data_IF_023568489961
#
_entry.id   IF_023568489961
#
_cell.length_a   1.000
_cell.length_b   1.000
_cell.length_c   1.000
_cell.angle_alpha   90.00
_cell.angle_beta   90.00
_cell.angle_gamma   90.00
#
_symmetry.space_group_name_H-M   'P 1'
#
loop_
_entity.id
_entity.type
_entity.pdbx_description
1 polymer ?
#
# COMPACT_ATOMS: atom_id res chain seq x y z
N UNK A 1 5.74 19.14 6.89
CA UNK A 1 5.10 18.62 6.00
C UNK A 1 4.04 16.94 6.17
N UNK A 2 3.03 16.75 6.30
CA UNK A 2 2.20 16.02 6.59
C UNK A 2 2.50 15.11 5.19
N UNK A 3 3.04 13.93 5.25
CA UNK A 3 2.73 13.14 4.10
C UNK A 3 2.02 11.49 4.40
N UNK A 4 1.22 11.37 3.14
CA UNK A 4 0.34 10.36 3.55
C UNK A 4 0.78 9.41 2.31
N UNK A 5 0.82 7.96 2.60
CA UNK A 5 1.04 7.33 1.33
C UNK A 5 0.00 6.03 1.59
N UNK A 6 -0.36 5.27 0.45
CA UNK A 6 -1.56 4.66 -0.02
C UNK A 6 -1.38 3.79 -0.79
N UNK A 7 -1.29 2.23 -0.23
CA UNK A 7 -1.54 1.34 -0.82
C UNK A 7 -1.37 -0.30 -0.28
N UNK A 8 -0.75 -0.95 -0.88
CA UNK A 8 -0.13 -2.50 -0.15
C UNK A 8 1.14 -2.79 -0.28
N UNK A 9 1.22 -4.30 -0.20
CA UNK A 9 2.28 -5.46 -0.34
C UNK A 9 3.49 -4.09 -0.12
N UNK A 10 4.65 -5.37 -0.53
CA UNK A 10 6.00 -4.45 -0.52
C UNK A 10 6.75 -3.21 -0.97
N UNK A 11 5.51 -2.81 -2.09
CA UNK A 11 6.00 -1.65 -2.63
C UNK A 11 5.62 -0.34 -1.71
N UNK A 12 4.27 -0.45 -1.04
CA UNK A 12 4.36 0.40 -0.03
C UNK A 12 5.47 0.83 1.00
N UNK A 13 5.89 -0.34 1.56
CA UNK A 13 6.67 -0.08 2.30
C UNK A 13 8.44 -0.06 2.10
N UNK A 14 8.45 0.13 1.04
CA UNK A 14 9.23 0.45 0.65
C UNK A 14 9.51 1.84 0.42
N UNK A 15 8.79 2.39 -0.31
CA UNK A 15 7.95 3.61 -0.54
C UNK A 15 8.47 4.62 1.32
N UNK A 16 7.46 4.12 2.06
CA UNK A 16 7.68 4.42 3.75
C UNK A 16 9.47 4.57 4.26
N UNK A 17 10.01 3.40 4.00
CA UNK A 17 11.69 3.40 4.35
C UNK A 17 12.34 4.77 3.47
N UNK A 18 12.17 4.65 2.51
CA UNK A 18 12.55 6.13 1.92
C UNK A 18 11.83 7.09 2.11
N UNK A 19 10.80 7.65 2.61
CA UNK A 19 10.53 8.97 2.43
C UNK A 19 10.99 9.12 4.60
N UNK A 20 10.96 8.30 5.24
CA UNK A 20 11.10 8.42 7.00
C UNK A 20 12.33 9.28 6.87
N UNK A 21 13.57 9.38 6.43
CA UNK A 21 14.37 10.67 6.69
C UNK A 21 13.84 12.12 6.14
N UNK A 22 13.26 11.94 5.51
CA UNK A 22 12.64 13.42 4.75
C UNK A 22 11.59 13.74 5.95
N UNK A 23 10.52 13.00 6.52
CA UNK A 23 9.62 13.91 7.53
C UNK A 23 9.30 12.69 8.55
N UNK A 24 9.47 13.54 9.33
CA UNK A 24 8.61 13.11 10.92
C UNK A 24 6.96 12.76 11.11
N UNK A 25 6.24 13.35 9.87
CA UNK A 25 4.79 13.46 9.74
C UNK A 25 4.50 12.65 8.50
N UNK A 26 4.79 11.00 9.03
CA UNK A 26 4.05 10.38 7.60
C UNK A 26 2.92 9.28 8.13
N UNK A 27 1.82 9.25 7.42
CA UNK A 27 0.84 8.33 7.49
C UNK A 27 0.70 7.34 6.68
N UNK A 28 0.48 6.30 6.47
CA UNK A 28 0.13 4.94 5.68
C UNK A 28 -0.47 4.36 6.22
N UNK A 29 -1.52 4.79 4.96
CA UNK A 29 -3.41 3.87 4.55
C UNK A 29 -3.05 2.44 4.10
N UNK A 30 -3.19 1.29 4.63
CA UNK A 30 -2.69 -0.21 3.85
C UNK A 30 -3.83 -0.70 3.65
N UNK A 31 -3.99 -1.08 2.24
CA UNK A 31 -5.05 -2.28 1.71
C UNK A 31 -5.04 -3.40 2.88
N UNK A 32 -6.06 -3.97 3.38
CA UNK A 32 -6.71 -4.90 4.14
C UNK A 32 -7.46 -5.96 3.43
N UNK A 33 -7.20 -6.41 2.26
CA UNK A 33 -8.03 -7.54 1.05
C UNK A 33 -7.17 -8.42 1.32
N UNK A 34 -5.81 -8.41 1.61
CA UNK A 34 -4.77 -9.94 1.15
C UNK A 34 -5.39 -10.49 1.97
N UNK A 35 -5.64 -12.08 0.95
CA UNK A 35 -5.73 -13.02 1.32
C UNK A 35 -5.16 -14.67 1.20
N UNK A 36 -3.37 -13.98 0.98
CA UNK A 36 -2.30 -15.04 0.88
C UNK A 36 -2.14 -15.45 2.33
N UNK A 37 -1.06 -16.61 2.26
CA UNK A 37 0.08 -16.93 2.82
C UNK A 37 -0.42 -17.04 4.57
N UNK A 38 -0.03 -16.33 5.44
CA UNK A 38 -0.42 -16.52 6.40
C UNK A 38 -1.49 -15.44 7.03
N UNK A 39 -1.86 -14.44 6.09
CA UNK A 39 -3.10 -13.46 6.42
C UNK A 39 -4.46 -14.44 6.18
N UNK A 40 -3.99 -15.39 4.70
CA UNK A 40 -5.27 -16.30 4.37
C UNK A 40 -5.84 -16.85 5.09
N UNK A 41 -4.44 -17.87 6.04
CA UNK A 41 -4.63 -18.81 6.71
C UNK A 41 -5.45 -18.10 7.84
N UNK A 42 -5.08 -17.11 9.13
CA UNK A 42 -5.72 -16.37 9.67
C UNK A 42 -7.02 -16.11 9.27
N UNK A 43 -7.50 -15.38 8.12
CA UNK A 43 -8.74 -14.95 7.96
C UNK A 43 -9.86 -16.35 7.54
N UNK A 44 -9.04 -17.44 6.95
CA UNK A 44 -9.72 -18.32 6.88
C UNK A 44 -10.36 -19.16 8.18
N UNK A 45 -9.97 -18.96 9.59
CA UNK A 45 -9.93 -19.41 10.49
C UNK A 45 -10.68 -18.61 11.24
N UNK A 46 -10.61 -16.85 10.92
CA UNK A 46 -12.00 -16.09 11.98
C UNK A 46 -12.00 -15.03 10.86
N UNK A 47 -12.83 -13.97 11.30
CA UNK A 47 -13.39 -12.98 10.83
C UNK A 47 -12.40 -11.55 11.24
N UNK A 48 -11.32 -11.31 9.94
CA UNK A 48 -10.26 -10.36 10.57
C UNK A 48 -10.01 -9.87 9.26
N UNK A 49 -9.77 -8.40 9.36
CA UNK A 49 -8.52 -7.66 8.11
C UNK A 49 -7.57 -8.17 7.74
N UNK A 50 -6.93 -8.20 6.76
CA UNK A 50 -5.60 -8.39 6.40
C UNK A 50 -4.37 -7.87 7.03
N UNK A 51 -3.92 -8.77 7.68
CA UNK A 51 -2.97 -8.36 8.59
C UNK A 51 -0.93 -7.90 8.05
N UNK A 52 -0.94 -8.78 6.93
CA UNK A 52 0.33 -8.69 6.61
C UNK A 52 0.93 -7.62 6.19
N UNK A 53 0.30 -6.94 5.32
CA UNK A 53 0.93 -5.33 4.92
C UNK A 53 0.95 -4.58 5.89
N UNK A 54 0.21 -4.44 6.70
CA UNK A 54 0.08 -3.55 8.23
C UNK A 54 1.54 -3.88 8.48
N UNK A 55 1.63 -5.01 8.89
CA UNK A 55 2.63 -6.04 9.57
C UNK A 55 3.85 -5.52 8.82
N UNK A 56 3.70 -5.74 7.28
CA UNK A 56 5.44 -5.31 7.06
C UNK A 56 5.86 -3.34 6.49
N UNK A 57 5.02 -2.98 6.82
CA UNK A 57 4.59 -1.70 6.26
C UNK A 57 5.48 -0.58 8.21
N UNK A 58 4.95 -1.19 9.56
CA UNK A 58 5.09 -1.02 10.82
C UNK A 58 7.02 -1.84 10.80
N UNK A 59 7.34 -2.87 10.14
CA UNK A 59 8.60 -3.22 10.67
C UNK A 59 9.31 -2.60 9.56
N UNK A 60 9.37 -2.54 8.42
CA UNK A 60 9.67 -1.44 7.63
C UNK A 60 10.09 0.25 8.41
N UNK A 61 9.16 0.50 8.64
CA UNK A 61 9.30 2.07 9.50
C UNK A 61 9.87 1.61 11.10
N UNK A 62 10.34 0.61 11.81
CA UNK A 62 11.11 0.31 12.56
C UNK A 62 12.74 0.12 12.19
N UNK A 63 12.87 0.00 10.52
CA UNK A 63 14.38 0.29 9.79
C UNK A 63 15.08 -1.10 9.63
N UNK A 64 15.81 -1.53 9.06
CA UNK A 64 16.62 -2.69 8.82
C UNK A 64 17.51 -3.36 10.07
N UNK A 65 17.50 -2.56 10.93
CA UNK A 65 19.16 -2.73 11.91
C UNK A 65 18.03 -3.37 13.14
N UNK A 66 16.68 -3.66 13.00
CA UNK A 66 15.62 -3.45 14.30
C UNK A 66 15.92 -5.00 14.44
N UNK A 67 16.41 -5.35 15.96
CA UNK A 67 15.86 -6.90 15.98
C UNK A 67 14.67 -7.33 16.17
N UNK A 68 13.73 -6.68 15.99
CA UNK A 68 12.45 -6.64 16.35
C UNK A 68 11.75 -7.09 15.05
N UNK A 69 12.63 -6.48 13.95
CA UNK A 69 11.67 -7.12 12.41
C UNK A 69 12.25 -8.52 12.33
N UNK A 70 13.60 -8.83 12.85
CA UNK A 70 13.76 -10.73 12.99
C UNK A 70 12.89 -11.05 13.31
N UNK A 71 12.29 -11.14 14.50
CA UNK A 71 11.75 -11.76 15.11
C UNK A 71 10.31 -11.58 14.70
N UNK A 72 9.61 -10.35 14.58
CA UNK A 72 8.35 -10.25 13.85
C UNK A 72 8.18 -10.79 12.66
N UNK A 73 9.48 -11.01 11.59
CA UNK A 73 9.05 -11.48 10.42
C UNK A 73 9.16 -12.81 10.31
N UNK A 74 9.62 -13.29 11.94
CA UNK A 74 10.06 -14.96 12.22
C UNK A 74 8.70 -15.61 11.35
N UNK A 75 8.81 -17.00 10.75
CA UNK A 75 7.74 -18.00 10.23
C UNK A 75 7.80 -19.07 10.89
N UNK A 76 6.96 -19.75 11.52
CA UNK A 76 6.94 -21.17 11.98
C UNK A 76 6.95 -22.09 10.59
N UNK A 77 7.95 -23.06 11.04
CA UNK A 77 8.15 -23.99 10.28
C UNK A 77 6.85 -25.37 10.45
N UNK A 78 6.80 -25.47 11.58
CA UNK A 78 6.40 -26.60 12.04
C UNK A 78 5.11 -26.56 13.34
N UNK A 79 4.55 -27.83 13.28
CA UNK A 79 3.06 -27.52 14.34
C UNK A 79 1.70 -27.14 13.88
N UNK A 80 0.73 -26.41 14.35
CA UNK A 80 0.02 -25.99 14.23
C UNK A 80 0.01 -24.36 13.27
N UNK A 81 1.06 -24.19 14.34
CA UNK A 81 1.36 -22.28 13.69
C UNK A 81 2.13 -22.83 12.09
N UNK A 82 2.18 -23.84 11.88
CA UNK A 82 3.26 -23.91 10.40
C UNK A 82 3.07 -22.72 9.32
N UNK A 83 3.79 -22.05 8.97
CA UNK A 83 3.79 -21.27 7.63
C UNK A 83 3.22 -19.95 8.79
N UNK A 84 2.60 -19.57 9.75
CA UNK A 84 1.78 -18.47 10.22
C UNK A 84 3.05 -17.27 10.65
N UNK A 85 2.78 -16.04 10.62
CA UNK A 85 3.85 -14.92 10.76
C UNK A 85 3.63 -14.36 12.38
N UNK A 86 4.62 -14.47 13.05
CA UNK A 86 4.75 -13.82 14.32
C UNK A 86 4.19 -12.59 14.92
N UNK A 87 4.71 -11.54 13.90
CA UNK A 87 4.38 -10.11 13.44
C UNK A 87 2.45 -10.20 13.32
N UNK A 88 1.76 -11.13 12.43
CA UNK A 88 0.50 -11.15 12.14
C UNK A 88 -0.11 -11.71 13.39
N UNK A 89 0.38 -13.14 13.98
CA UNK A 89 0.03 -13.31 15.39
C UNK A 89 -0.09 -12.56 16.82
N UNK A 90 0.63 -11.29 16.78
CA UNK A 90 0.91 -10.27 17.33
C UNK A 90 0.27 -9.38 17.08
N UNK A 91 -0.29 -9.29 16.37
CA UNK A 91 -0.83 -7.96 15.56
C UNK A 91 -2.68 -8.84 15.84
N UNK A 92 -3.21 -9.90 16.04
CA UNK A 92 -4.31 -10.54 15.79
C UNK A 92 -4.56 -10.46 17.15
N UNK A 93 -3.77 -10.80 18.34
CA UNK A 93 -3.74 -10.81 19.39
C UNK A 93 -3.85 -9.31 20.39
N UNK A 94 -3.24 -8.55 19.46
CA UNK A 94 -3.52 -7.33 19.98
C UNK A 94 -5.19 -6.40 19.45
N UNK A 95 -5.53 -7.29 18.24
CA UNK A 95 -6.74 -6.50 17.89
C UNK A 95 -7.92 -7.43 18.68
N UNK A 96 -7.69 -8.70 19.15
CA UNK A 96 -8.34 -8.78 20.40
C UNK A 96 -8.37 -8.27 21.37
N UNK A 97 -7.27 -8.07 22.10
CA UNK A 97 -7.01 -7.42 23.25
C UNK A 97 -8.06 -6.02 23.29
N UNK A 98 -7.05 -5.30 22.28
CA UNK A 98 -8.24 -3.63 21.88
C UNK A 98 -9.85 -3.53 21.59
N UNK A 99 -10.50 -4.83 20.78
CA UNK A 99 -11.71 -4.71 19.89
C UNK A 99 -11.65 -3.86 18.87
N UNK A 100 -10.16 -3.15 18.31
CA UNK A 100 -9.80 -2.30 17.28
C UNK A 100 -8.53 -2.58 16.57
N UNK A 101 -8.52 -2.69 15.57
CA UNK A 101 -7.27 -2.66 14.61
C UNK A 101 -6.61 -1.52 14.46
N UNK A 102 -6.97 -0.27 14.58
CA UNK A 102 -6.35 0.65 14.14
C UNK A 102 -5.59 0.89 16.07
N UNK A 103 -5.93 0.58 16.78
CA UNK A 103 -5.54 0.57 18.45
C UNK A 103 -4.49 -0.64 18.38
N UNK A 104 -4.49 -1.99 17.80
CA UNK A 104 -3.38 -3.20 17.85
C UNK A 104 -2.55 -2.38 17.32
N UNK A 105 -2.56 -1.81 16.18
CA UNK A 105 -1.45 -1.33 15.14
C UNK A 105 -1.12 0.22 15.87
N UNK A 106 -1.41 0.68 16.88
CA UNK A 106 -1.01 2.12 17.45
C UNK A 106 0.15 1.30 18.53
N UNK A 107 -0.49 0.08 19.16
CA UNK A 107 0.52 -0.64 20.16
C UNK A 107 1.33 -1.09 19.52
N UNK A 108 1.65 -1.70 18.63
CA UNK A 108 2.77 -3.05 17.86
C UNK A 108 3.56 -1.68 16.97
N UNK A 109 3.14 -0.75 16.43
CA UNK A 109 4.14 0.15 16.45
C UNK A 109 5.13 0.90 17.83
N UNK A 110 4.07 1.45 18.55
CA UNK A 110 4.78 1.78 20.09
C UNK A 110 5.58 0.70 20.63
N UNK A 111 5.49 -0.58 20.33
CA UNK A 111 6.16 -1.89 20.68
C UNK A 111 8.13 -1.81 19.56
N UNK A 112 7.59 -1.46 18.44
CA UNK A 112 8.61 -1.35 17.68
C UNK A 112 9.37 0.27 17.49
N UNK A 113 8.86 0.94 18.29
CA UNK A 113 9.54 2.69 18.42
C UNK A 113 9.49 3.46 17.11
N UNK A 114 8.44 3.26 16.73
CA UNK A 114 7.84 3.86 15.58
C UNK A 114 7.25 5.41 15.93
N UNK A 115 7.04 6.25 15.53
CA UNK A 115 6.39 7.46 15.49
C UNK A 115 5.87 7.64 14.63
N UNK A 116 5.81 7.22 13.40
CA UNK A 116 5.06 7.38 12.23
C UNK A 116 3.89 6.83 12.20
N UNK A 117 2.24 7.32 11.46
CA UNK A 117 1.38 6.22 12.05
C UNK A 117 1.29 5.41 10.67
N UNK A 118 0.86 4.34 10.96
CA UNK A 118 0.00 3.13 10.44
C UNK A 118 -1.12 3.07 10.41
N UNK A 119 -2.10 3.18 9.04
CA UNK A 119 -3.79 2.86 9.10
C UNK A 119 -4.29 2.01 8.43
N UNK A 120 -5.30 1.10 8.90
CA UNK A 120 -6.10 -0.21 7.86
C UNK A 120 -6.83 1.04 7.01
N UNK A 121 -7.39 0.75 5.89
CA UNK A 121 -8.21 1.28 5.17
C UNK A 121 -9.11 1.14 5.79
N UNK A 122 -9.79 0.22 6.57
CA UNK A 122 -10.97 0.29 7.09
C UNK A 122 -10.79 -0.94 8.42
N UNK A 123 -11.28 -0.90 9.37
CA UNK A 123 -11.23 -2.60 10.64
C UNK A 123 -12.27 -3.58 10.22
N UNK A 124 -13.12 -3.14 9.26
CA UNK A 124 -14.55 -4.08 8.67
C UNK A 124 -14.03 -5.20 7.76
N UNK A 125 -13.63 -6.18 7.74
CA UNK A 125 -13.59 -7.33 7.18
C UNK A 125 -13.81 -7.69 6.20
N UNK A 126 -12.91 -7.38 4.50
CA UNK A 126 -13.76 -7.58 3.28
C UNK A 126 -13.01 -8.33 2.25
N UNK A 127 -13.13 -8.71 1.01
CA UNK A 127 -12.86 -9.09 0.19
C UNK A 127 -12.80 -8.37 -1.23
N UNK A 128 -11.72 -8.26 -2.09
CA UNK A 128 -11.79 -8.07 -3.01
C UNK A 128 -12.58 -8.89 -4.31
N UNK A 129 -13.63 -8.50 -5.33
CA UNK A 129 -14.38 -9.19 -6.26
C UNK A 129 -14.63 -8.33 -7.49
N UNK A 130 -13.65 -9.27 -8.30
CA UNK A 130 -13.39 -8.61 -9.71
C UNK A 130 -14.74 -9.47 -10.45
N UNK A 131 -15.48 -8.58 -11.53
CA UNK A 131 -16.48 -8.82 -12.80
C UNK A 131 -15.44 -9.28 -13.23
N UNK A 132 -15.80 -10.38 -14.44
CA UNK A 132 -14.65 -10.45 -15.66
C UNK A 132 -15.93 -9.99 -16.76
N UNK A 133 -15.83 -9.98 -17.72
CA UNK A 133 -16.36 -9.60 -19.62
C UNK A 133 -17.24 -10.72 -19.35
N UNK A 134 -17.38 -11.82 -19.24
CA UNK A 134 -18.70 -12.76 -19.30
C UNK A 134 -19.54 -12.94 -17.97
N UNK A 135 -19.18 -12.30 -17.27
CA UNK A 135 -20.08 -11.86 -15.71
C UNK A 135 -19.61 -12.65 -14.73
N UNK A 136 -18.72 -13.48 -14.67
CA UNK A 136 -18.20 -14.58 -13.14
C UNK A 136 -17.66 -13.72 -12.69
N UNK A 137 -17.73 -13.77 -11.17
CA UNK A 137 -17.25 -13.10 -10.35
C UNK A 137 -16.21 -13.67 -9.74
N UNK A 138 -14.52 -13.20 -9.38
CA UNK A 138 -13.82 -13.91 -8.87
C UNK A 138 -13.59 -13.29 -7.41
N UNK A 139 -13.54 -13.72 -6.19
CA UNK A 139 -13.48 -13.09 -4.81
C UNK A 139 -11.71 -13.66 -4.48
N UNK A 140 -11.12 -12.89 -3.70
CA UNK A 140 -9.99 -12.47 -3.28
C UNK A 140 -8.78 -11.93 -3.95
N UNK A 141 -7.79 -11.54 -3.22
CA UNK A 141 -6.91 -11.06 -4.23
C UNK A 141 -5.73 -12.01 -4.27
N UNK A 142 -5.56 -13.76 -4.06
CA UNK A 142 -4.72 -13.78 -4.48
C UNK A 142 -5.61 -15.15 -5.91
N UNK A 143 -6.51 -14.85 -5.97
CA UNK A 143 -7.73 -15.37 -7.05
C UNK A 143 -7.63 -14.56 -8.42
N UNK A 144 -7.42 -12.76 -8.27
CA UNK A 144 -7.82 -12.17 -9.39
C UNK A 144 -6.31 -11.46 -9.56
N UNK A 145 -5.21 -11.82 -8.84
CA UNK A 145 -3.98 -11.85 -9.34
C UNK A 145 -3.52 -12.67 -10.34
N UNK A 146 -4.33 -13.68 -9.99
CA UNK A 146 -3.94 -15.22 -11.18
C UNK A 146 -5.13 -14.70 -12.23
N UNK A 147 -5.62 -13.79 -12.66
CA UNK A 147 -6.35 -13.65 -13.91
C UNK A 147 -4.91 -13.12 -14.97
N UNK A 148 -5.28 -13.37 -16.17
CA UNK A 148 -4.86 -13.67 -17.59
C UNK A 148 -5.25 -12.18 -18.12
N UNK A 149 -6.61 -11.54 -17.98
CA UNK A 149 -6.63 -10.22 -18.50
C UNK A 149 -7.45 -9.30 -17.46
N UNK A 150 -7.77 -8.36 -17.32
CA UNK A 150 -8.45 -7.06 -16.50
C UNK A 150 -9.38 -7.84 -16.60
N UNK A 151 -10.15 -7.44 -15.19
CA UNK A 151 -11.69 -7.52 -14.90
C UNK A 151 -12.11 -6.55 -15.59
N UNK A 152 -13.54 -6.24 -15.83
CA UNK A 152 -14.78 -5.47 -16.26
C UNK A 152 -14.45 -4.89 -15.08
N UNK A 153 -14.70 -4.81 -13.80
CA UNK A 153 -15.03 -4.09 -12.49
C UNK A 153 -14.32 -5.20 -11.72
N UNK A 154 -13.89 -4.15 -10.58
CA UNK A 154 -13.31 -4.56 -9.41
C UNK A 154 -14.51 -3.65 -8.05
N UNK A 155 -14.90 -4.28 -7.29
CA UNK A 155 -15.27 -4.00 -5.79
C UNK A 155 -15.09 -4.68 -4.55
N UNK A 156 -15.43 -3.85 -3.78
CA UNK A 156 -15.07 -5.16 -2.50
C UNK A 156 -16.60 -5.62 -1.84
N UNK A 157 -16.43 -7.02 -1.60
CA UNK A 157 -17.49 -7.87 -1.22
C UNK A 157 -18.46 -7.08 -0.50
N UNK A 158 -18.35 -6.14 0.54
CA UNK A 158 -19.12 -5.16 0.91
C UNK A 158 -18.90 -3.83 1.02
N UNK A 159 -20.01 -2.57 1.54
CA UNK A 159 -19.57 -1.85 1.95
C UNK A 159 -19.10 -1.30 3.06
N UNK A 160 -17.47 -0.79 3.48
CA UNK A 160 -17.68 -0.78 4.61
C UNK A 160 -16.90 1.26 4.69
N UNK A 161 -17.01 1.54 6.23
CA UNK A 161 -16.68 3.13 6.30
C UNK A 161 -15.02 2.74 6.10
N UNK A 162 -14.32 3.65 6.11
CA UNK A 162 -12.95 4.01 6.31
C UNK A 162 -12.80 3.78 7.53
N UNK A 163 -11.20 3.28 7.45
CA UNK A 163 -10.52 3.36 9.28
C UNK A 163 -10.24 4.50 9.68
N UNK A 164 -10.60 4.52 10.59
CA UNK A 164 -10.47 5.63 11.98
C UNK A 164 -8.97 6.43 11.65
N UNK A 165 -9.34 7.77 11.65
CA UNK A 165 -8.11 8.63 10.91
C UNK A 165 -7.98 8.69 9.84
N UNK A 166 -7.89 7.77 8.89
CA UNK A 166 -7.77 7.94 7.61
C UNK A 166 -8.29 9.14 6.58
N UNK A 167 -9.33 9.48 6.44
CA UNK A 167 -10.38 10.68 6.26
C UNK A 167 -9.45 11.88 6.57
N UNK A 168 -9.06 12.15 7.85
CA UNK A 168 -8.68 13.67 8.03
C UNK A 168 -6.95 13.16 7.86
N UNK A 169 -6.85 12.19 8.12
CA UNK A 169 -5.15 12.00 7.41
C UNK A 169 -5.12 12.60 5.98
N UNK A 170 -5.82 12.07 5.06
CA UNK A 170 -6.17 12.45 3.47
C UNK A 170 -5.93 14.27 3.81
N UNK A 171 -7.13 14.72 4.38
CA UNK A 171 -7.82 16.01 4.08
C UNK A 171 -6.55 17.23 4.46
N UNK A 172 -6.17 16.78 5.87
CA UNK A 172 -4.83 17.64 6.05
C UNK A 172 -3.23 17.17 5.66
N UNK A 173 -3.05 15.93 4.55
CA UNK A 173 -1.90 15.62 3.80
C UNK A 173 -1.31 17.43 3.29
N UNK A 174 0.04 17.38 2.57
CA UNK A 174 1.02 18.19 2.13
C UNK A 174 1.20 17.70 1.07
N UNK A 175 1.45 16.33 1.07
CA UNK A 175 1.64 15.27 -0.06
C UNK A 175 1.12 13.89 0.18
N UNK A 176 0.47 13.57 -1.00
CA UNK A 176 -0.23 12.28 -1.28
C UNK A 176 1.14 10.83 -1.98
N UNK A 177 1.24 9.63 -1.34
CA UNK A 177 2.33 9.53 -2.60
C UNK A 177 1.12 7.79 -2.62
N UNK A 178 0.65 7.63 -3.80
CA UNK A 178 0.20 6.44 -4.56
C UNK A 178 1.07 5.39 -4.80
N UNK A 179 1.37 3.97 -4.23
CA UNK A 179 1.56 2.83 -5.03
C UNK A 179 3.39 2.81 -4.26
N UNK A 180 4.08 2.39 -5.14
CA UNK A 180 3.92 1.54 -6.27
C UNK A 180 3.11 0.25 -5.58
N UNK A 181 2.67 -0.51 -6.44
CA UNK A 181 2.40 -1.75 -6.04
C UNK A 181 1.01 -2.19 -7.11
N UNK A 182 0.60 -3.52 -7.10
CA UNK A 182 -0.67 -4.15 -8.42
C UNK A 182 -1.73 -2.94 -7.80
N UNK A 183 -1.80 -2.29 -9.32
CA UNK A 183 -2.94 -1.35 -9.44
C UNK A 183 -4.19 -2.03 -9.07
N UNK A 184 -4.53 -3.40 -9.43
CA UNK A 184 -5.94 -3.99 -9.28
C UNK A 184 -6.02 -4.30 -7.57
N UNK A 185 -5.08 -4.90 -6.79
CA UNK A 185 -5.45 -5.39 -5.51
C UNK A 185 -4.03 -4.32 -4.59
N UNK A 186 -3.00 -3.86 -4.49
CA UNK A 186 -2.84 -3.40 -3.75
C UNK A 186 -2.75 -1.79 -3.66
N UNK A 187 -3.13 -1.30 -4.70
CA UNK A 187 -3.86 0.43 -4.41
C UNK A 187 -5.44 0.47 -4.57
N UNK A 188 -5.60 -0.14 -5.94
CA UNK A 188 -7.25 0.26 -5.63
C UNK A 188 -8.02 -0.11 -4.37
N UNK A 189 -8.05 -1.18 -3.79
CA UNK A 189 -8.70 -1.44 -2.63
C UNK A 189 -9.09 0.00 -1.31
N UNK A 190 -8.21 0.59 -1.39
CA UNK A 190 -8.01 1.73 -0.51
C UNK A 190 -8.93 3.05 -1.06
N UNK A 191 -9.28 2.95 -2.39
CA UNK A 191 -9.93 3.61 -3.14
C UNK A 191 -11.44 3.37 -3.19
N UNK A 192 -11.66 1.74 -3.20
CA UNK A 192 -13.01 1.59 -3.39
C UNK A 192 -13.57 1.89 -1.96
N UNK A 193 -13.08 2.04 -0.72
CA UNK A 193 -13.62 2.79 0.33
C UNK A 193 -14.47 3.87 0.11
N UNK A 194 -15.63 4.19 0.30
CA UNK A 194 -16.26 5.75 -0.39
C UNK A 194 -15.69 6.88 -0.02
N UNK A 195 -15.67 6.61 1.60
CA UNK A 195 -15.43 7.83 2.32
C UNK A 195 -13.41 8.53 1.82
N UNK A 196 -12.81 7.04 1.77
CA UNK A 196 -10.98 7.49 1.53
C UNK A 196 -11.72 8.38 -0.19
N UNK A 197 -12.31 7.31 -0.86
CA UNK A 197 -12.43 7.96 -2.26
C UNK A 197 -12.66 9.69 -2.79
N UNK A 198 -13.77 10.07 -1.72
CA UNK A 198 -14.56 11.14 -1.50
C UNK A 198 -13.03 12.67 -0.84
N UNK A 199 -12.48 11.71 0.52
CA UNK A 199 -11.45 12.54 1.01
C UNK A 199 -10.44 12.91 0.01
N UNK A 200 -9.67 11.61 -1.04
CA UNK A 200 -9.00 12.12 -2.13
C UNK A 200 -9.55 12.97 -2.87
N UNK A 201 -10.77 13.39 -3.23
CA UNK A 201 -11.33 14.33 -4.56
C UNK A 201 -11.38 15.19 -4.06
N UNK A 202 -11.33 16.00 -2.51
CA UNK A 202 -12.09 16.86 -1.57
C UNK A 202 -9.95 17.62 -1.52
N UNK A 203 -9.04 16.64 -1.13
CA UNK A 203 -8.16 16.85 -0.60
C UNK A 203 -6.99 18.01 -1.44
N UNK A 204 -6.94 18.84 -0.83
CA UNK A 204 -5.98 20.20 -1.67
C UNK A 204 -4.06 19.34 -1.96
N UNK A 205 -3.60 18.38 -1.06
CA UNK A 205 -2.72 17.66 -1.27
C UNK A 205 -1.90 17.62 -2.92
N UNK A 206 -0.83 17.66 -3.22
CA UNK A 206 0.24 16.84 -4.16
C UNK A 206 -0.56 15.48 -3.74
N UNK A 207 -1.12 14.60 -5.28
CA UNK A 207 -0.81 13.41 -5.40
C UNK A 207 0.12 13.12 -6.53
N UNK A 208 0.53 12.44 -6.11
CA UNK A 208 2.16 11.48 -6.27
C UNK A 208 1.81 10.28 -6.48
N UNK A 209 1.53 9.13 -8.22
CA UNK A 209 1.41 7.75 -7.97
C UNK A 209 2.82 7.60 -8.64
N UNK A 210 3.23 6.45 -8.32
CA UNK A 210 4.62 5.46 -8.19
C UNK A 210 4.19 4.49 -9.13
N UNK A 211 4.22 3.84 -10.42
CA UNK A 211 3.86 3.30 -10.78
C UNK A 211 5.31 2.42 -10.89
N UNK A 212 4.90 0.43 -11.02
CA UNK A 212 5.64 -0.21 -10.95
C UNK A 212 7.32 -0.13 -11.94
N UNK A 213 8.17 -0.59 -11.17
CA UNK A 213 9.25 -1.09 -11.58
C UNK A 213 9.67 -1.83 -12.87
N UNK A 214 8.90 -2.88 -12.74
CA UNK A 214 8.39 -3.84 -13.70
C UNK A 214 6.79 -4.36 -14.46
N UNK A 215 6.71 -4.66 -15.09
CA UNK A 215 4.94 -5.04 -15.61
C UNK A 215 4.77 -6.18 -14.83
N UNK A 216 3.34 -5.55 -14.16
CA UNK A 216 2.96 -6.79 -13.90
C UNK A 216 2.64 -8.25 -14.94
N UNK A 217 3.32 -9.48 -13.95
CA UNK A 217 3.38 -10.80 -14.12
C UNK A 217 1.83 -10.93 -15.13
N UNK A 218 0.65 -10.47 -14.18
CA UNK A 218 -0.20 -10.98 -14.10
C UNK A 218 -1.18 -10.67 -15.23
N UNK A 219 -1.39 -9.78 -15.24
CA UNK A 219 -2.49 -8.91 -16.20
C UNK A 219 -2.30 -7.77 -17.09
N UNK A 220 -0.95 -6.98 -16.94
CA UNK A 220 -0.60 -5.81 -17.56
C UNK A 220 0.65 -6.63 -18.45
N UNK A 221 0.34 -7.60 -19.70
CA UNK A 221 1.36 -7.32 -20.37
C UNK A 221 1.41 -7.11 -21.75
N UNK A 222 0.63 -5.44 -21.83
CA UNK A 222 0.46 -4.59 -22.82
C UNK A 222 0.27 -2.97 -22.61
N UNK A 223 0.55 -2.51 -21.43
CA UNK A 223 1.28 -1.10 -20.95
C UNK A 223 0.73 -0.96 -19.73
N UNK A 224 1.76 -0.69 -18.68
CA UNK A 224 0.89 0.09 -17.73
C UNK A 224 0.02 1.29 -17.38
N UNK A 225 0.14 2.08 -18.86
CA UNK A 225 -0.83 2.90 -19.16
C UNK A 225 -2.25 2.83 -18.74
N UNK A 226 -2.38 1.68 -19.83
CA UNK A 226 -3.70 0.96 -19.65
C UNK A 226 -4.15 0.86 -18.59
N UNK A 227 -3.46 0.20 -17.44
CA UNK A 227 -4.02 -0.23 -16.24
C UNK A 227 -4.23 1.35 -15.58
N UNK A 228 -3.42 1.88 -15.64
CA UNK A 228 -3.63 3.55 -15.24
C UNK A 228 -4.99 4.37 -15.29
N UNK A 229 -4.92 3.92 -17.04
CA UNK A 229 -6.60 4.23 -17.45
C UNK A 229 -7.57 3.64 -16.91
N UNK A 230 -7.64 2.57 -16.90
CA UNK A 230 -8.58 1.71 -16.47
C UNK A 230 -8.92 1.70 -15.01
N UNK A 231 -7.91 2.13 -14.07
CA UNK A 231 -8.29 2.62 -12.79
C UNK A 231 -8.45 4.17 -12.62
N UNK A 232 -8.49 5.16 -13.62
CA UNK A 232 -9.52 6.21 -13.93
C UNK A 232 -10.76 5.58 -13.79
N UNK A 233 -11.08 4.53 -14.62
CA UNK A 233 -12.66 4.44 -15.19
C UNK A 233 -13.18 3.45 -14.16
N UNK A 234 -12.63 2.53 -13.37
CA UNK A 234 -12.98 2.41 -12.37
C UNK A 234 -13.45 3.16 -11.12
N UNK A 235 -13.05 3.84 -10.63
CA UNK A 235 -13.13 5.21 -9.42
C UNK A 235 -13.76 6.41 -10.46
N UNK A 236 -13.87 6.66 -11.55
CA UNK A 236 -14.59 7.91 -12.27
C UNK A 236 -13.95 9.20 -11.83
N UNK A 237 -12.77 9.19 -11.34
CA UNK A 237 -11.76 10.47 -11.32
C UNK A 237 -10.32 9.85 -11.03
N UNK A 238 -9.76 10.96 -11.93
CA UNK A 238 -8.28 10.87 -11.74
C UNK A 238 -7.56 11.02 -10.40
N UNK A 239 -7.22 10.27 -10.08
CA UNK A 239 -6.46 9.73 -8.78
C UNK A 239 -5.06 9.94 -8.42
N UNK A 240 -4.46 10.80 -9.09
CA UNK A 240 -3.12 11.71 -8.74
C UNK A 240 -2.50 13.17 -9.69
N UNK A 241 -2.37 13.55 -9.63
CA UNK A 241 -1.60 14.64 -10.29
C UNK A 241 -0.65 14.95 -11.02
N UNK A 242 0.45 13.88 -10.59
CA UNK A 242 2.15 13.73 -11.38
C UNK A 242 1.95 12.25 -10.65
N UNK A 243 2.74 11.70 -12.26
CA UNK A 243 3.14 9.79 -12.21
C UNK A 243 4.57 9.95 -12.09
N UNK A 244 5.22 8.86 -11.99
CA UNK A 244 6.71 8.65 -11.60
C UNK A 244 6.69 7.39 -12.62
N UNK A 245 7.02 7.23 -13.59
CA UNK A 245 7.37 6.02 -14.49
C UNK A 245 8.99 5.81 -13.57
N UNK A 246 9.11 4.68 -14.03
CA UNK A 246 10.47 3.79 -14.06
C UNK A 246 11.53 4.51 -14.73
N UNK A 247 11.06 5.03 -16.25
CA UNK A 247 12.07 5.50 -16.58
C UNK A 247 12.63 6.92 -16.06
N UNK A 248 11.90 7.60 -15.26
CA UNK A 248 12.24 8.89 -14.91
C UNK A 248 13.02 8.45 -13.28
N UNK A 249 12.76 7.21 -13.25
CA UNK A 249 13.85 7.10 -11.78
C UNK A 249 15.05 7.01 -12.55
N UNK A 250 15.47 5.72 -13.47
CA UNK A 250 16.50 5.59 -14.25
C UNK A 250 17.53 6.95 -14.81
N UNK A 251 16.46 7.61 -15.17
CA UNK A 251 17.09 8.99 -15.74
C UNK A 251 18.11 9.81 -14.45
N UNK A 252 16.84 10.00 -13.47
CA UNK A 252 17.68 10.86 -12.27
C UNK A 252 18.89 10.08 -11.55
N UNK A 253 19.01 8.42 -11.74
CA UNK A 253 19.90 7.39 -11.33
C UNK A 253 21.12 8.02 -12.23
N UNK A 254 21.12 8.15 -13.62
CA UNK A 254 21.80 8.10 -14.90
C UNK A 254 23.13 9.09 -14.54
N UNK A 255 22.76 10.16 -13.71
CA UNK A 255 23.28 11.91 -13.40
C UNK A 255 24.19 10.94 -11.87
N UNK A 256 23.62 10.23 -11.71
CA UNK A 256 24.69 9.62 -10.46
C UNK A 256 25.56 8.49 -10.59
N UNK A 257 26.78 8.53 -11.18
CA UNK A 257 27.71 7.53 -11.09
C UNK A 257 28.10 6.73 -10.76
N UNK A 258 27.81 5.00 -10.70
CA UNK A 258 27.77 3.54 -9.62
C UNK A 258 26.49 3.39 -9.24
N UNK A 259 25.83 2.41 -9.87
CA UNK A 259 24.63 1.71 -9.06
C UNK A 259 24.70 0.05 -9.86
N UNK A 260 25.21 -0.65 -8.85
CA UNK A 260 25.01 -2.07 -9.03
C UNK A 260 24.19 -3.19 -9.87
N UNK A 261 23.88 -3.45 -10.54
CA UNK A 261 23.04 -4.31 -11.72
C UNK A 261 22.72 -5.45 -10.82
N UNK A 262 21.59 -5.45 -9.57
CA UNK A 262 20.90 -6.86 -9.66
C UNK A 262 20.14 -6.29 -8.80
N UNK A 263 18.93 -6.09 -9.31
CA UNK A 263 17.53 -6.88 -8.09
C UNK A 263 16.21 -6.87 -8.51
N UNK A 264 16.23 -8.10 -8.81
CA UNK A 264 14.72 -8.16 -9.54
C UNK A 264 13.21 -7.49 -9.06
N UNK A 265 12.47 -6.83 -9.36
CA UNK A 265 11.14 -6.65 -8.82
C UNK A 265 10.60 -5.22 -7.81
N UNK A 266 11.54 -4.95 -7.26
CA UNK A 266 11.12 -4.16 -6.15
C UNK A 266 11.71 -2.62 -6.40
N UNK A 267 11.23 -1.48 -6.29
CA UNK A 267 12.15 -0.11 -6.48
C UNK A 267 13.37 0.03 -5.17
N UNK A 268 14.43 0.13 -5.32
CA UNK A 268 15.78 0.43 -4.36
C UNK A 268 15.32 1.83 -3.69
N UNK A 269 15.57 1.65 -2.52
CA UNK A 269 14.74 2.26 -1.40
C UNK A 269 15.80 4.02 -1.43
N UNK A 270 17.41 3.64 -1.87
CA UNK A 270 17.90 4.82 -2.29
C UNK A 270 17.94 5.49 -3.29
N UNK A 271 16.87 5.37 -4.52
CA UNK A 271 16.91 5.26 -5.95
C UNK A 271 15.31 6.27 -5.26
N UNK A 272 14.42 5.75 -4.58
CA UNK A 272 13.02 6.59 -4.48
C UNK A 272 13.49 7.67 -3.16
N UNK A 273 14.65 7.47 -2.25
CA UNK A 273 15.16 8.32 -1.59
C UNK A 273 15.31 10.01 -2.52
N UNK A 274 16.40 9.53 -3.61
CA UNK A 274 16.94 10.24 -4.79
C UNK A 274 15.57 11.05 -5.34
N UNK A 275 15.19 10.37 -5.51
CA UNK A 275 13.55 11.08 -6.36
C UNK A 275 12.65 11.80 -5.24
N UNK A 276 12.09 11.47 -4.30
CA UNK A 276 11.67 12.28 -3.16
C UNK A 276 12.56 13.88 -2.85
N UNK A 277 13.90 13.17 -2.36
CA UNK A 277 14.40 14.37 -2.22
C UNK A 277 14.92 15.83 -3.56
N UNK A 278 14.62 15.03 -4.80
CA UNK A 278 14.72 16.06 -5.51
C UNK A 278 13.24 16.54 -5.79
N UNK A 279 12.03 16.09 -5.66
CA UNK A 279 10.61 16.11 -6.02
C UNK A 279 10.21 17.28 -4.46
N UNK A 280 11.18 17.16 -3.03
CA UNK A 280 10.79 18.22 -2.30
C UNK A 280 11.87 19.42 -2.17
N UNK A 281 12.66 19.31 -2.95
CA UNK A 281 13.17 20.87 -3.68
C UNK A 281 12.69 21.60 -4.07
N UNK A 282 11.92 21.01 -5.22
CA UNK A 282 11.47 21.91 -6.47
C UNK A 282 10.27 22.95 -5.50
N UNK A 283 10.39 23.87 -5.86
CA UNK A 283 9.40 24.92 -5.87
C UNK A 283 7.86 24.10 -6.58
N UNK A 284 6.96 24.09 -5.39
CA UNK A 284 5.50 23.46 -6.25
C UNK A 284 5.03 24.55 -6.56
N UNK A 285 4.78 24.66 -8.13
CA UNK A 285 4.40 25.84 -8.78
C UNK A 285 2.93 25.03 -9.09
N UNK A 286 2.13 25.57 -8.15
CA UNK A 286 0.47 25.04 -8.75
C UNK A 286 -0.03 25.97 -9.60
N UNK A 287 0.32 24.93 -11.26
CA UNK A 287 0.07 25.92 -11.95
C UNK A 287 -2.04 25.98 -11.37
N UNK A 288 -2.45 27.26 -11.11
CA UNK A 288 -3.83 27.46 -11.50
C UNK A 288 -4.33 27.24 -12.98
N UNK A 289 -4.63 26.46 -13.64
CA UNK A 289 -5.18 26.58 -14.51
C UNK A 289 -7.16 25.85 -14.28
N UNK A 290 -7.79 27.32 -14.22
CA UNK A 290 -9.41 27.36 -13.88
C UNK A 290 -9.63 26.12 -15.56
#
# INVERSE_FOLDING_TARGET
>A
MKIVCIGGGHGLAQVLSAIKPMSSNITAIVATTDNGGSTGKIRASQETIALGDIRRCCLQLAGKKSTFNAIYEHRFTQGHLADHCLGNLTLLGLMELTGSATKAIAHFNIMLGNTETVLPMTEVPTDLVAELNNNEKVMGECEIDSLTSLPKSVSLSKNVPAGPGCVKAILEADLIIIGPGSIITSILPAFLVNDIAAAIQKTSACRIFIENSKEEKSVMKNTQAAGVDWLAEQLGFKLYDLSIPPSAIEEILQGSKNIIKNRAHLHDIDELNNVFSGLLKMPIQLSNHF
#
